data_IF_898604126134
#
_entry.id   IF_898604126134
#
_cell.length_a   1.000
_cell.length_b   1.000
_cell.length_c   1.000
_cell.angle_alpha   90.00
_cell.angle_beta   90.00
_cell.angle_gamma   90.00
#
_symmetry.space_group_name_H-M   'P 1'
#
loop_
_entity.id
_entity.type
_entity.pdbx_description
1 polymer ?
#
# COMPACT_ATOMS: atom_id res chain seq x y z
N UNK A 1 28.14 9.66 13.02
CA UNK A 1 27.01 10.08 13.55
C UNK A 1 26.33 9.33 12.57
N UNK A 2 25.12 8.52 13.24
CA UNK A 2 23.94 7.93 12.01
C UNK A 2 22.56 8.76 12.16
N UNK A 3 22.46 9.40 11.82
CA UNK A 3 21.21 10.23 11.36
C UNK A 3 20.29 9.08 11.20
N UNK A 4 19.33 8.53 11.71
CA UNK A 4 17.87 7.43 10.89
C UNK A 4 17.69 8.26 9.90
N UNK A 5 18.11 7.73 8.60
CA UNK A 5 17.85 8.91 7.65
C UNK A 5 16.49 8.03 6.29
N UNK A 6 15.63 8.37 6.91
CA UNK A 6 14.28 7.34 6.55
C UNK A 6 14.37 7.49 4.92
N UNK A 7 14.33 6.04 4.50
CA UNK A 7 14.18 5.48 3.07
C UNK A 7 13.00 5.85 2.95
N UNK A 8 13.16 6.38 1.55
CA UNK A 8 11.84 6.38 1.08
C UNK A 8 11.54 5.60 -0.57
N UNK A 9 10.82 4.90 -1.44
CA UNK A 9 10.15 4.04 -2.17
C UNK A 9 9.17 4.63 -2.75
N UNK A 10 9.41 5.40 -4.15
CA UNK A 10 8.70 6.08 -4.66
C UNK A 10 8.81 5.97 -6.40
N UNK A 11 7.40 6.08 -7.26
CA UNK A 11 7.42 6.56 -8.36
C UNK A 11 8.30 7.86 -9.08
N UNK A 12 8.88 7.81 -9.93
CA UNK A 12 9.39 9.17 -10.11
C UNK A 12 8.57 9.45 -11.44
N UNK A 13 8.74 10.65 -11.84
CA UNK A 13 8.07 10.72 -12.93
C UNK A 13 8.96 10.69 -14.21
N UNK A 14 8.17 9.69 -15.22
CA UNK A 14 8.97 9.68 -16.52
C UNK A 14 10.00 9.91 -17.11
N UNK A 15 9.80 11.62 -16.90
CA UNK A 15 10.62 12.54 -17.30
C UNK A 15 11.81 13.04 -16.35
N UNK A 16 12.10 12.41 -15.06
CA UNK A 16 13.12 12.61 -14.21
C UNK A 16 14.69 13.19 -14.52
N UNK A 17 14.87 13.92 -14.27
CA UNK A 17 16.81 14.49 -13.96
C UNK A 17 17.85 13.35 -13.67
N UNK A 18 18.28 12.46 -14.24
CA UNK A 18 19.02 11.80 -13.37
C UNK A 18 20.83 11.93 -14.21
N UNK A 19 21.25 11.37 -12.89
CA UNK A 19 22.62 11.74 -13.89
C UNK A 19 24.13 10.37 -13.86
N UNK A 20 24.62 9.83 -14.71
CA UNK A 20 25.34 8.94 -14.32
C UNK A 20 26.52 9.50 -12.93
N UNK A 21 27.01 8.13 -12.18
CA UNK A 21 28.10 8.35 -11.35
C UNK A 21 29.26 8.08 -12.70
N UNK A 22 30.38 8.89 -12.04
CA UNK A 22 31.47 9.00 -12.66
C UNK A 22 32.37 7.49 -12.01
N UNK A 23 32.49 6.68 -11.91
CA UNK A 23 33.42 5.29 -12.04
C UNK A 23 34.81 5.46 -12.77
N UNK A 24 34.99 6.47 -13.69
CA UNK A 24 36.23 6.08 -14.42
C UNK A 24 37.87 6.77 -13.77
N UNK A 25 38.82 6.58 -13.77
CA UNK A 25 40.07 7.03 -13.62
C UNK A 25 39.95 8.93 -13.38
N UNK A 26 40.39 9.07 -12.22
CA UNK A 26 40.92 10.57 -12.13
C UNK A 26 41.90 10.95 -12.60
N UNK A 27 41.33 12.13 -13.26
CA UNK A 27 42.16 13.13 -14.27
C UNK A 27 43.55 13.21 -13.84
N UNK A 28 44.90 13.27 -14.10
CA UNK A 28 45.75 13.91 -13.35
C UNK A 28 45.55 15.58 -13.36
N UNK A 29 45.93 16.02 -12.67
CA UNK A 29 45.88 17.85 -12.14
C UNK A 29 44.76 18.02 -10.63
N UNK A 30 45.06 19.45 -10.66
CA UNK A 30 44.31 19.86 -8.88
C UNK A 30 42.91 20.41 -9.36
N UNK A 31 42.52 20.04 -10.26
CA UNK A 31 40.95 20.42 -10.50
C UNK A 31 40.15 19.31 -9.47
N UNK A 32 38.80 19.90 -9.22
CA UNK A 32 37.62 19.20 -8.52
C UNK A 32 37.24 17.51 -9.69
N UNK A 33 37.43 16.58 -9.01
CA UNK A 33 37.07 15.25 -9.00
C UNK A 33 35.87 15.49 -10.09
N UNK A 34 35.82 15.04 -11.25
CA UNK A 34 34.51 14.46 -11.84
C UNK A 34 33.82 13.25 -11.25
N UNK A 35 32.38 13.90 -10.78
CA UNK A 35 31.64 13.06 -10.08
C UNK A 35 30.58 12.25 -11.05
N UNK A 36 30.11 13.07 -12.25
CA UNK A 36 29.10 12.44 -13.25
C UNK A 36 29.38 12.63 -14.44
N UNK A 37 29.20 11.18 -15.04
CA UNK A 37 29.29 10.75 -16.44
C UNK A 37 27.78 11.24 -17.03
N UNK A 38 27.33 12.05 -17.23
CA UNK A 38 26.38 12.91 -18.17
C UNK A 38 25.07 12.55 -17.69
N UNK A 39 24.12 12.96 -18.26
CA UNK A 39 22.71 12.78 -17.64
C UNK A 39 22.06 11.32 -18.46
N UNK A 40 20.84 10.95 -17.73
CA UNK A 40 20.43 9.76 -17.85
C UNK A 40 19.19 9.51 -18.84
N UNK A 41 19.70 9.23 -19.88
CA UNK A 41 18.45 9.13 -21.51
C UNK A 41 17.65 8.28 -20.66
N UNK A 42 16.32 8.72 -21.48
CA UNK A 42 15.30 7.97 -20.85
C UNK A 42 14.73 7.13 -21.80
N UNK A 43 15.31 6.90 -23.23
CA UNK A 43 14.87 5.67 -23.92
C UNK A 43 15.52 5.07 -24.07
N UNK A 44 16.97 5.69 -24.02
CA UNK A 44 17.84 4.92 -24.29
C UNK A 44 19.26 5.40 -23.13
N UNK A 45 19.35 3.72 -22.30
CA UNK A 45 19.89 4.01 -20.89
C UNK A 45 21.60 3.46 -21.44
N UNK A 46 22.30 3.89 -20.84
CA UNK A 46 23.39 3.40 -21.21
C UNK A 46 23.47 1.48 -20.44
N UNK A 47 24.08 0.72 -20.84
CA UNK A 47 24.06 -0.90 -20.77
C UNK A 47 25.10 -0.79 -19.57
N UNK A 48 26.66 -0.02 -19.99
CA UNK A 48 27.43 -0.37 -18.52
C UNK A 48 26.66 0.34 -17.42
N UNK A 49 25.93 1.31 -17.36
CA UNK A 49 25.85 1.58 -16.04
C UNK A 49 24.30 0.62 -15.57
N UNK A 50 24.00 0.45 -16.46
CA UNK A 50 22.28 -0.08 -16.14
C UNK A 50 22.04 -1.85 -16.42
N UNK A 51 21.45 -2.49 -15.18
CA UNK A 51 22.06 -4.29 -15.17
C UNK A 51 20.08 -4.65 -15.46
N UNK A 52 20.12 -5.75 -16.10
CA UNK A 52 19.21 -6.57 -15.78
C UNK A 52 18.37 -7.36 -14.78
N UNK A 53 17.42 -7.02 -14.13
CA UNK A 53 16.65 -7.74 -13.48
C UNK A 53 15.44 -8.32 -13.67
N UNK A 54 14.95 -9.53 -13.22
CA UNK A 54 13.52 -9.93 -12.89
C UNK A 54 13.07 -9.84 -11.97
N UNK A 55 11.50 -9.38 -12.29
CA UNK A 55 10.42 -9.02 -10.93
C UNK A 55 9.63 -9.98 -11.00
N UNK A 56 9.03 -9.99 -9.73
CA UNK A 56 8.20 -11.17 -9.33
C UNK A 56 7.22 -11.65 -10.29
N UNK A 57 6.81 -10.35 -11.28
CA UNK A 57 5.33 -11.16 -12.23
C UNK A 57 6.25 -11.20 -13.90
N UNK A 58 7.46 -11.90 -13.70
CA UNK A 58 8.27 -12.40 -14.95
C UNK A 58 8.47 -11.01 -15.61
N UNK A 59 8.39 -9.74 -15.25
CA UNK A 59 8.71 -8.65 -16.20
C UNK A 59 10.20 -8.53 -16.16
N UNK A 60 11.01 -8.41 -17.37
CA UNK A 60 12.73 -7.84 -17.44
C UNK A 60 12.32 -5.93 -17.34
N UNK A 61 13.05 -5.87 -15.94
CA UNK A 61 13.91 -4.19 -16.04
C UNK A 61 15.10 -4.21 -15.69
N UNK A 62 15.33 -3.16 -15.75
CA UNK A 62 17.05 -2.52 -15.83
C UNK A 62 16.84 -1.72 -14.95
N UNK A 63 18.16 -1.87 -13.97
CA UNK A 63 18.48 -1.17 -12.72
C UNK A 63 19.65 -0.53 -12.84
N UNK A 64 19.89 0.40 -12.06
CA UNK A 64 21.41 1.59 -11.36
C UNK A 64 21.23 2.29 -10.44
N UNK A 65 22.25 2.45 -10.00
CA UNK A 65 22.50 3.75 -9.05
C UNK A 65 22.48 4.45 -9.65
N UNK A 66 21.97 5.79 -10.02
CA UNK A 66 22.50 6.68 -10.40
C UNK A 66 21.80 8.11 -9.08
N UNK A 67 22.66 9.13 -9.82
CA UNK A 67 22.09 10.60 -8.99
C UNK A 67 21.02 11.81 -9.15
N UNK A 68 19.99 11.58 -8.58
CA UNK A 68 18.84 11.69 -8.43
C UNK A 68 18.81 13.06 -8.11
N UNK A 69 18.23 14.02 -9.35
CA UNK A 69 18.77 16.16 -8.95
C UNK A 69 17.99 16.59 -8.44
N UNK A 70 16.65 16.20 -8.59
CA UNK A 70 16.27 16.52 -7.30
C UNK A 70 15.49 16.49 -6.30
N UNK A 71 16.38 14.92 -5.33
CA UNK A 71 16.55 14.76 -4.39
C UNK A 71 17.60 14.94 -3.88
N UNK A 72 18.61 15.61 -4.63
CA UNK A 72 20.04 15.48 -4.38
C UNK A 72 21.10 14.71 -3.72
N UNK A 73 20.75 13.45 -3.85
CA UNK A 73 21.11 12.31 -3.58
C UNK A 73 21.25 11.49 -4.31
N UNK A 74 22.14 10.09 -4.28
CA UNK A 74 21.90 8.74 -5.48
C UNK A 74 20.85 7.90 -4.54
N UNK A 75 20.11 7.61 -5.53
CA UNK A 75 19.01 6.58 -5.42
C UNK A 75 19.17 5.11 -6.47
N UNK A 76 18.75 4.35 -5.84
CA UNK A 76 18.72 3.11 -6.70
C UNK A 76 17.55 3.37 -7.43
N UNK A 77 17.61 3.07 -8.80
CA UNK A 77 16.52 3.29 -9.69
C UNK A 77 16.30 2.52 -10.65
N UNK A 78 15.20 1.85 -10.89
CA UNK A 78 14.56 0.93 -11.38
C UNK A 78 13.51 0.98 -12.88
N UNK A 79 13.93 1.01 -14.05
CA UNK A 79 13.24 1.37 -14.68
C UNK A 79 12.33 -0.30 -15.55
N UNK A 80 11.00 -0.38 -15.21
CA UNK A 80 10.18 -1.08 -15.77
C UNK A 80 9.79 -1.19 -16.68
N UNK A 81 9.16 -1.42 -18.02
CA UNK A 81 8.60 -1.57 -19.29
C UNK A 81 7.49 -1.17 -18.87
N UNK A 82 6.28 -0.38 -19.42
CA UNK A 82 4.69 -0.66 -19.54
C UNK A 82 4.39 0.06 -20.81
N UNK A 83 4.31 -1.47 -21.74
CA UNK A 83 3.63 -0.82 -23.03
C UNK A 83 4.61 -0.60 -23.75
N UNK A 84 4.40 0.68 -24.46
CA UNK A 84 5.03 1.60 -25.48
C UNK A 84 6.02 2.57 -24.29
N UNK A 85 5.40 2.36 -23.41
CA UNK A 85 6.31 3.67 -22.13
C UNK A 85 7.29 2.95 -21.28
N UNK A 86 7.73 3.22 -20.38
CA UNK A 86 8.30 2.70 -18.62
C UNK A 86 8.10 3.83 -17.85
N UNK A 87 8.16 2.95 -16.58
CA UNK A 87 7.72 3.97 -14.80
C UNK A 87 9.37 3.54 -14.37
N UNK A 88 9.84 4.78 -14.06
CA UNK A 88 10.76 4.59 -12.83
C UNK A 88 10.39 4.47 -11.70
N UNK A 89 11.16 3.86 -10.96
CA UNK A 89 10.67 3.54 -9.45
C UNK A 89 12.37 3.58 -9.09
N UNK A 90 11.77 4.40 -7.98
CA UNK A 90 13.28 4.62 -6.95
C UNK A 90 13.50 4.02 -5.34
N UNK A 91 14.37 3.52 -5.32
CA UNK A 91 14.68 3.89 -3.44
C UNK A 91 15.86 4.79 -3.20
N UNK A 92 16.02 5.27 -2.14
CA UNK A 92 16.78 6.00 -1.60
C UNK A 92 18.35 5.59 -0.87
N UNK A 93 17.87 3.87 -0.43
CA UNK A 93 18.28 3.27 -0.53
C UNK A 93 18.97 2.21 -1.44
N UNK A 94 20.72 2.53 -1.70
CA UNK A 94 21.26 2.52 -2.81
C UNK A 94 21.24 0.85 -2.77
N UNK A 95 21.27 -0.30 -1.94
CA UNK A 95 21.44 -1.31 -1.91
C UNK A 95 19.96 -2.55 -1.88
N UNK A 96 19.13 -1.63 -1.59
CA UNK A 96 17.75 -2.01 -1.75
C UNK A 96 17.80 -3.15 -3.00
N UNK A 97 17.11 -4.15 -2.91
CA UNK A 97 16.73 -4.99 -4.34
C UNK A 97 15.70 -4.14 -5.35
N UNK A 98 16.03 -4.56 -6.56
CA UNK A 98 15.07 -3.85 -7.38
C UNK A 98 13.96 -4.18 -7.46
N UNK A 99 13.60 -5.30 -7.62
CA UNK A 99 12.62 -6.22 -7.25
C UNK A 99 11.51 -5.97 -5.84
N UNK A 100 12.28 -5.72 -5.04
CA UNK A 100 11.44 -5.12 -3.33
C UNK A 100 11.23 -3.57 -3.97
N UNK A 101 11.76 -2.88 -4.24
CA UNK A 101 11.54 -1.22 -4.97
C UNK A 101 10.52 -1.44 -5.16
N UNK A 102 9.98 -2.16 -6.85
CA UNK A 102 8.84 -2.33 -7.62
C UNK A 102 7.52 -2.75 -6.33
N UNK A 103 7.98 -3.69 -5.77
CA UNK A 103 7.18 -4.50 -4.93
C UNK A 103 6.26 -3.57 -3.63
N UNK A 104 7.26 -2.88 -3.31
CA UNK A 104 6.98 -2.09 -2.10
C UNK A 104 5.81 -0.85 -2.82
N UNK A 105 6.03 -0.49 -3.65
CA UNK A 105 5.55 0.62 -4.69
C UNK A 105 4.04 0.18 -4.61
N UNK A 106 4.20 -1.31 -5.56
CA UNK A 106 3.20 -1.71 -5.60
C UNK A 106 2.25 -1.68 -4.58
N UNK A 107 2.81 -2.51 -3.62
CA UNK A 107 1.73 -2.36 -2.46
C UNK A 107 1.25 -1.12 -1.78
N UNK A 108 1.98 0.13 -2.29
CA UNK A 108 1.19 1.33 -1.88
C UNK A 108 -0.01 1.46 -2.10
N UNK A 109 -1.12 1.07 -2.80
CA UNK A 109 -2.10 0.94 -2.79
C UNK A 109 -3.27 0.49 -1.94
N UNK A 110 -2.66 -0.65 -0.66
CA UNK A 110 -2.70 -0.68 0.45
C UNK A 110 -3.36 0.26 1.26
N UNK A 111 -3.09 1.17 1.67
CA UNK A 111 -2.77 2.83 2.59
C UNK A 111 -4.52 3.48 1.88
N UNK A 112 -4.82 3.23 0.42
CA UNK A 112 -6.01 4.04 -0.16
C UNK A 112 -7.36 2.63 0.20
N UNK A 113 -7.20 1.72 0.36
CA UNK A 113 -8.12 0.87 1.05
C UNK A 113 -8.63 0.90 2.17
N UNK A 114 -7.30 2.24 3.56
CA UNK A 114 -7.53 2.00 4.40
C UNK A 114 -8.17 3.30 4.75
N UNK A 115 -8.08 4.29 3.65
CA UNK A 115 -8.84 5.65 3.73
C UNK A 115 -10.10 5.74 3.29
N UNK A 116 -10.24 4.88 2.55
CA UNK A 116 -11.75 4.58 1.49
C UNK A 116 -12.63 3.97 2.79
N UNK A 117 -11.86 2.81 3.43
CA UNK A 117 -12.91 2.25 4.57
C UNK A 117 -13.15 3.28 5.95
N UNK A 118 -11.98 3.81 5.98
CA UNK A 118 -12.49 4.90 7.31
C UNK A 118 -13.09 6.14 6.47
N UNK A 119 -13.39 6.57 5.75
CA UNK A 119 -14.31 7.52 4.96
C UNK A 119 -15.50 7.17 5.03
N UNK A 120 -15.94 5.65 4.26
CA UNK A 120 -17.34 5.26 4.06
C UNK A 120 -17.84 4.51 5.77
N UNK A 121 -17.14 4.04 6.21
CA UNK A 121 -17.33 2.91 7.29
C UNK A 121 -17.31 3.04 8.66
N UNK A 122 -16.48 3.84 9.06
CA UNK A 122 -15.82 4.78 10.02
C UNK A 122 -15.79 6.29 10.37
N UNK A 123 -16.53 7.18 9.41
CA UNK A 123 -16.95 8.64 9.44
C UNK A 123 -15.84 9.31 9.68
N UNK A 124 -14.61 9.17 8.88
CA UNK A 124 -13.64 9.87 8.80
C UNK A 124 -13.63 11.42 8.92
N UNK A 125 -14.67 11.42 7.24
CA UNK A 125 -15.11 13.00 6.82
C UNK A 125 -16.45 13.58 8.23
N UNK A 126 -16.78 12.98 8.99
CA UNK A 126 -18.00 13.45 10.03
C UNK A 126 -17.37 14.27 10.86
N UNK A 127 -16.17 14.52 11.00
CA UNK A 127 -16.03 14.86 12.68
C UNK A 127 -16.04 16.50 12.17
N UNK A 128 -17.29 17.77 12.49
CA UNK A 128 -16.89 19.00 12.75
C UNK A 128 -15.99 19.62 13.40
N UNK A 129 -15.49 19.12 14.37
CA UNK A 129 -14.91 20.18 15.61
C UNK A 129 -13.34 20.83 14.74
N UNK A 130 -13.24 22.40 15.38
CA UNK A 130 -12.46 23.58 15.31
C UNK A 130 -11.09 22.84 15.59
N UNK A 131 -11.14 22.49 17.10
CA UNK A 131 -10.46 22.13 17.89
C UNK A 131 -8.92 20.89 17.00
N UNK A 132 -7.80 21.62 17.24
CA UNK A 132 -6.66 20.33 16.43
C UNK A 132 -6.23 19.37 17.06
N UNK A 133 -6.60 19.33 18.74
CA UNK A 133 -6.29 18.16 19.14
C UNK A 133 -7.12 17.11 19.39
N UNK A 134 -8.55 17.76 18.96
CA UNK A 134 -9.95 16.62 18.72
C UNK A 134 -9.93 16.24 17.53
N UNK A 135 -9.44 16.60 16.20
CA UNK A 135 -9.16 16.29 15.30
C UNK A 135 -8.46 15.33 14.65
N UNK A 136 -7.13 15.42 15.37
CA UNK A 136 -5.88 14.32 15.66
C UNK A 136 -6.85 13.07 16.55
N UNK A 137 -6.99 13.39 17.43
CA UNK A 137 -7.47 12.48 18.03
C UNK A 137 -8.95 11.30 17.48
N UNK A 138 -9.79 12.36 16.61
CA UNK A 138 -10.84 11.68 15.71
C UNK A 138 -9.87 10.93 14.45
N UNK A 139 -9.14 11.67 14.15
CA UNK A 139 -8.37 10.53 12.78
C UNK A 139 -7.85 9.57 13.37
N UNK A 140 -6.86 9.81 14.45
CA UNK A 140 -6.18 8.24 15.30
C UNK A 140 -7.05 7.43 15.63
N UNK A 141 -8.24 7.62 15.99
CA UNK A 141 -9.28 6.86 16.32
C UNK A 141 -10.60 6.02 15.48
N UNK A 142 -10.42 6.44 14.34
CA UNK A 142 -11.01 5.96 12.97
C UNK A 142 -10.39 5.50 12.04
N UNK A 143 -9.04 5.54 12.19
CA UNK A 143 -7.52 4.90 11.70
C UNK A 143 -8.00 3.40 12.68
N UNK A 144 -7.60 3.33 13.83
CA UNK A 144 -7.41 2.52 14.91
C UNK A 144 -8.74 1.83 14.64
N UNK A 145 -9.76 2.31 14.33
CA UNK A 145 -11.04 1.27 14.60
C UNK A 145 -11.30 0.47 12.90
N UNK A 146 -10.72 1.06 12.45
CA UNK A 146 -10.76 0.09 10.58
C UNK A 146 -9.87 -0.61 10.53
N UNK A 147 -8.79 -0.42 11.27
CA UNK A 147 -7.62 -1.28 11.61
C UNK A 147 -8.15 -2.45 12.37
N UNK A 148 -8.44 -2.60 13.61
CA UNK A 148 -8.85 -3.21 14.33
C UNK A 148 -10.27 -3.96 14.08
N UNK A 149 -11.40 -3.62 12.83
CA UNK A 149 -12.58 -4.39 12.53
C UNK A 149 -11.38 -5.34 11.33
N UNK A 150 -10.65 -4.77 10.41
CA UNK A 150 -9.61 -5.54 9.78
C UNK A 150 -9.07 -6.85 10.29
N UNK A 151 -8.48 -6.83 11.22
CA UNK A 151 -7.93 -7.46 12.48
C UNK A 151 -9.14 -8.45 13.19
N UNK A 152 -10.16 -8.11 13.56
CA UNK A 152 -10.90 -8.91 14.39
C UNK A 152 -11.73 -9.90 13.13
N UNK A 153 -11.94 -9.44 11.87
CA UNK A 153 -12.37 -10.52 10.71
C UNK A 153 -11.22 -11.40 9.91
N UNK A 154 -10.01 -11.25 10.48
CA UNK A 154 -8.52 -12.01 9.96
C UNK A 154 -8.31 -12.38 11.39
N UNK A 155 -8.97 -12.40 12.30
CA UNK A 155 -8.16 -13.14 13.28
C UNK A 155 -8.17 -14.57 13.80
N UNK A 156 -9.58 -14.95 13.13
CA UNK A 156 -10.30 -16.28 13.44
C UNK A 156 -9.70 -17.08 12.07
N UNK A 157 -8.85 -16.05 11.19
CA UNK A 157 -8.79 -17.22 10.02
C UNK A 157 -7.16 -17.16 9.64
N UNK A 158 -6.82 -18.57 9.38
CA UNK A 158 -5.75 -18.99 9.57
C UNK A 158 -4.86 -18.05 8.38
N UNK A 159 -3.49 -17.55 7.96
CA UNK A 159 -3.07 -16.89 6.97
C UNK A 159 -3.17 -17.19 5.74
N UNK A 160 -2.94 -18.37 5.58
CA UNK A 160 -3.20 -19.10 4.12
C UNK A 160 -5.00 -19.21 3.66
N UNK A 161 -5.87 -19.08 4.60
CA UNK A 161 -6.93 -19.31 3.99
C UNK A 161 -7.77 -17.67 3.79
N UNK A 162 -6.37 -16.33 4.10
CA UNK A 162 -7.39 -15.16 4.41
C UNK A 162 -7.42 -14.90 2.48
N UNK A 163 -8.78 -14.39 2.42
CA UNK A 163 -9.19 -13.85 1.37
C UNK A 163 -8.59 -12.42 1.10
N UNK A 164 -9.76 -11.51 0.42
CA UNK A 164 -9.56 -10.27 -0.07
C UNK A 164 -10.52 -9.80 0.92
N UNK A 165 -9.98 -8.81 1.74
CA UNK A 165 -10.92 -8.11 2.48
C UNK A 165 -12.16 -6.99 1.84
N UNK A 166 -13.25 -7.22 2.33
CA UNK A 166 -14.20 -5.96 1.91
C UNK A 166 -14.68 -5.53 3.23
N UNK A 167 -14.88 -4.42 3.91
CA UNK A 167 -15.64 -3.99 4.78
C UNK A 167 -16.58 -3.85 4.65
N UNK A 168 -17.48 -3.69 3.46
CA UNK A 168 -18.90 -3.36 2.56
C UNK A 168 -19.36 -4.89 3.30
N UNK A 169 -19.13 -6.05 2.55
CA UNK A 169 -19.74 -7.31 2.70
C UNK A 169 -19.51 -7.41 4.53
N UNK A 170 -18.04 -7.58 4.94
CA UNK A 170 -18.59 -8.16 6.34
C UNK A 170 -19.38 -7.20 7.22
N UNK A 171 -19.75 -5.79 7.16
CA UNK A 171 -20.43 -5.02 7.66
C UNK A 171 -22.27 -5.71 7.23
N UNK A 172 -22.27 -6.23 5.87
CA UNK A 172 -23.57 -6.27 5.46
C UNK A 172 -24.25 -8.03 6.19
N UNK A 173 -22.55 -8.57 6.04
CA UNK A 173 -23.04 -10.03 6.76
C UNK A 173 -23.30 -10.07 8.49
N UNK A 174 -22.67 -8.72 9.11
CA UNK A 174 -22.71 -9.23 10.20
C UNK A 174 -24.36 -8.11 10.92
N UNK A 175 -24.85 -7.05 9.44
CA UNK A 175 -26.45 -6.62 9.89
C UNK A 175 -27.09 -7.19 9.89
N UNK A 176 -27.15 -8.56 8.40
CA UNK A 176 -28.01 -9.62 8.26
C UNK A 176 -28.34 -10.68 9.73
N UNK A 177 -26.75 -11.10 10.33
CA UNK A 177 -26.62 -12.04 11.42
C UNK A 177 -27.54 -11.23 12.87
N UNK A 178 -27.21 -10.13 12.62
CA UNK A 178 -28.24 -9.45 13.86
C UNK A 178 -29.20 -9.24 13.61
N UNK A 179 -29.54 -9.13 12.50
CA UNK A 179 -31.14 -8.80 11.67
C UNK A 179 -31.86 -10.54 12.33
N UNK A 180 -30.88 -11.01 12.01
CA UNK A 180 -31.42 -12.64 12.25
C UNK A 180 -31.76 -13.17 13.11
N UNK A 181 -31.33 -12.71 14.39
CA UNK A 181 -30.69 -13.00 15.65
C UNK A 181 -32.03 -12.07 16.45
N UNK A 182 -32.04 -10.81 15.87
CA UNK A 182 -33.50 -10.63 16.20
C UNK A 182 -34.79 -11.30 15.76
N UNK A 183 -34.70 -11.38 14.92
CA UNK A 183 -36.03 -12.08 14.41
C UNK A 183 -36.62 -12.94 15.06
N UNK A 184 -35.50 -14.41 15.39
CA UNK A 184 -35.31 -15.50 16.14
C UNK A 184 -35.72 -15.01 17.84
N UNK A 185 -34.88 -14.21 18.63
CA UNK A 185 -35.61 -13.65 19.81
C UNK A 185 -36.51 -13.04 19.58
N UNK A 186 -37.60 -12.87 18.61
CA UNK A 186 -38.54 -11.88 18.71
C UNK A 186 -39.94 -12.68 18.33
N UNK A 187 -39.07 -13.45 17.49
CA UNK A 187 -40.77 -14.07 16.50
C UNK A 187 -40.15 -15.92 16.87
N UNK A 188 -39.25 -16.23 17.14
CA UNK A 188 -38.79 -17.87 17.44
C UNK A 188 -39.77 -18.24 18.09
N UNK A 189 -40.60 -19.00 17.56
CA UNK A 189 -41.40 -19.67 18.02
C UNK A 189 -40.80 -20.73 18.97
N UNK A 190 -40.30 -21.53 20.23
CA UNK A 190 -39.84 -22.07 20.73
C UNK A 190 -40.27 -23.24 19.98
N UNK A 191 -39.57 -24.20 19.37
CA UNK A 191 -39.97 -25.56 18.60
C UNK A 191 -40.37 -26.62 19.97
N UNK A 192 -39.72 -26.26 21.68
CA UNK A 192 -40.65 -27.37 21.58
C UNK A 192 -41.44 -26.54 23.20
N UNK A 193 -42.50 -25.35 22.74
CA UNK A 193 -43.77 -25.30 22.85
C UNK A 193 -44.69 -26.69 22.82
N UNK A 194 -45.23 -27.51 23.60
CA UNK A 194 -45.87 -28.41 23.49
C UNK A 194 -47.22 -27.71 22.87
N UNK A 195 -47.65 -27.86 21.21
CA UNK A 195 -48.99 -27.73 20.92
C UNK A 195 -50.31 -27.64 21.69
N UNK A 196 -50.44 -26.96 21.68
CA UNK A 196 -51.89 -26.81 22.88
C UNK A 196 -53.31 -27.70 22.27
N UNK A 197 -53.62 -28.77 22.74
CA UNK A 197 -54.37 -29.75 22.28
C UNK A 197 -55.80 -29.33 21.89
N UNK A 198 -55.78 -28.59 20.86
CA UNK A 198 -57.20 -28.10 20.37
C UNK A 198 -58.16 -29.44 19.94
N UNK A 199 -59.52 -30.06 20.29
CA UNK A 199 -60.58 -29.24 19.92
C UNK A 199 -61.50 -28.51 20.29
N UNK A 200 -61.81 -27.27 20.09
CA UNK A 200 -63.27 -26.53 20.39
C UNK A 200 -63.95 -27.40 19.72
N UNK A 201 -64.90 -28.09 20.73
CA UNK A 201 -66.31 -28.74 20.18
C UNK A 201 -67.59 -27.92 19.60
N UNK A 202 -67.60 -27.80 18.26
CA UNK A 202 -68.89 -27.11 18.03
C UNK A 202 -70.26 -27.30 18.45
N UNK A 203 -70.61 -26.96 19.52
CA UNK A 203 -72.16 -26.75 19.26
C UNK A 203 -72.99 -25.78 18.57
#
# INVERSE_FOLDING_TARGET
MGGTYFQFVVRMRDDTNLKYLYTGPRKPGGGRPRVYDGKVGQRDVKASYFRYVGLADGTKATTAVVYAVSLKRKAQVVKVPFGKAHKLYFSTDTEMDAATIVRYYRLRFQIEFIYRDAKQFAGLENCQTRSERKLDFHFSLVLTATNVAKAAHRMSIPIEERGAFSMADNKTMNRNALLMDRLFSTFGVNPHLKQSPSPIKKK
#
